data_IF_227831545778
#
_entry.id   IF_227831545778
#
_cell.length_a   1.000
_cell.length_b   1.000
_cell.length_c   1.000
_cell.angle_alpha   90.00
_cell.angle_beta   90.00
_cell.angle_gamma   90.00
#
_symmetry.space_group_name_H-M   'P 1'
#
loop_
_entity.id
_entity.type
_entity.pdbx_description
1 polymer ?
#
# COMPACT_ATOMS: atom_id res chain seq x y z
N UNK A 1 27.63 26.39 -0.53
CA UNK A 1 28.30 26.04 -2.03
C UNK A 1 26.83 25.39 -2.47
N UNK A 2 26.40 25.79 -3.97
CA UNK A 2 25.42 25.77 -4.56
C UNK A 2 25.29 24.30 -5.23
N UNK A 3 24.90 23.33 -4.35
CA UNK A 3 25.33 21.75 -5.21
C UNK A 3 23.71 22.03 -6.35
N UNK A 4 24.94 21.76 -7.68
CA UNK A 4 23.96 22.05 -8.72
C UNK A 4 23.55 20.68 -9.00
N UNK A 5 22.52 20.67 -10.11
CA UNK A 5 22.41 18.89 -10.92
C UNK A 5 23.71 18.42 -11.10
N UNK A 6 24.50 19.28 -11.44
CA UNK A 6 25.73 18.02 -12.01
C UNK A 6 26.62 17.60 -11.27
N UNK A 7 26.29 17.97 -9.68
CA UNK A 7 26.86 16.46 -8.44
C UNK A 7 26.71 15.65 -7.94
N UNK A 8 24.80 15.34 -8.54
CA UNK A 8 24.45 14.75 -8.11
C UNK A 8 24.85 13.30 -8.94
N UNK A 9 25.14 12.09 -8.47
CA UNK A 9 25.64 10.77 -8.76
C UNK A 9 24.47 10.16 -8.22
N UNK A 10 23.93 9.63 -9.52
CA UNK A 10 22.49 7.87 -9.19
C UNK A 10 23.36 6.57 -9.51
N UNK A 11 23.15 5.58 -8.56
CA UNK A 11 23.69 4.48 -8.75
C UNK A 11 22.68 3.51 -8.95
N UNK A 12 22.63 2.46 -9.54
CA UNK A 12 21.37 1.65 -9.79
C UNK A 12 21.91 -0.15 -8.91
N UNK A 13 21.70 0.02 -8.02
CA UNK A 13 21.74 -1.70 -7.51
C UNK A 13 20.49 -2.68 -7.31
N UNK A 14 20.70 -3.78 -7.66
CA UNK A 14 19.99 -5.12 -7.06
C UNK A 14 19.47 -5.41 -5.88
N UNK A 15 20.40 -4.93 -5.32
CA UNK A 15 20.68 -4.93 -3.62
C UNK A 15 21.15 -3.84 -2.57
N UNK A 16 20.83 -3.44 -1.87
CA UNK A 16 20.91 -2.40 -0.85
C UNK A 16 21.74 -3.00 0.13
N UNK A 17 22.77 -2.17 0.31
CA UNK A 17 23.34 -2.65 2.10
C UNK A 17 22.75 -1.95 3.03
N UNK A 18 22.94 -2.54 4.45
CA UNK A 18 22.33 -2.45 5.68
C UNK A 18 22.14 -0.83 6.37
N UNK A 19 23.93 -0.25 5.59
CA UNK A 19 23.81 1.30 5.68
C UNK A 19 22.74 2.18 4.94
N UNK A 20 23.24 1.61 3.86
CA UNK A 20 22.07 2.60 2.68
C UNK A 20 20.68 1.95 2.93
N UNK A 21 20.34 1.42 3.80
CA UNK A 21 19.03 0.50 4.25
C UNK A 21 18.54 1.99 4.83
N UNK A 22 19.27 2.14 5.97
CA UNK A 22 19.31 2.84 7.18
C UNK A 22 19.07 4.50 6.50
N UNK A 23 19.88 4.58 5.82
CA UNK A 23 20.20 6.16 4.78
C UNK A 23 18.26 6.03 4.31
N UNK A 24 18.17 5.38 3.16
CA UNK A 24 16.64 5.22 2.35
C UNK A 24 15.96 5.42 3.71
N UNK A 25 15.63 4.88 4.83
CA UNK A 25 14.24 5.12 5.75
C UNK A 25 14.64 6.61 6.50
N UNK A 26 15.48 6.90 7.18
CA UNK A 26 16.11 8.22 7.21
C UNK A 26 15.52 9.43 6.02
N UNK A 27 16.19 9.45 4.79
CA UNK A 27 15.60 10.25 3.88
C UNK A 27 13.85 9.94 4.01
N UNK A 28 13.35 8.76 4.10
CA UNK A 28 11.98 8.79 3.78
C UNK A 28 10.92 8.84 4.77
N UNK A 29 11.40 9.08 5.96
CA UNK A 29 10.97 9.60 7.54
C UNK A 29 11.29 11.39 7.43
N UNK A 30 12.45 11.92 7.24
CA UNK A 30 12.39 13.52 6.65
C UNK A 30 11.48 14.06 5.85
N UNK A 31 11.72 13.13 4.72
CA UNK A 31 10.39 13.59 3.81
C UNK A 31 8.95 13.51 4.19
N UNK A 32 8.38 12.58 4.86
CA UNK A 32 7.18 12.13 5.12
C UNK A 32 7.05 13.12 6.54
N UNK A 33 7.88 13.45 7.25
CA UNK A 33 7.59 14.76 8.22
C UNK A 33 7.33 16.04 7.62
N UNK A 34 8.13 16.36 6.56
CA UNK A 34 8.17 17.49 5.83
C UNK A 34 6.47 17.98 4.97
N UNK A 35 5.99 16.17 4.07
CA UNK A 35 5.18 16.54 3.66
C UNK A 35 3.70 15.96 4.12
N UNK A 36 3.98 15.67 5.61
CA UNK A 36 2.47 15.43 6.07
C UNK A 36 1.91 13.93 5.75
N UNK A 37 3.01 12.95 4.64
CA UNK A 37 2.76 12.13 4.23
C UNK A 37 4.29 11.53 3.73
N UNK A 38 3.82 9.63 4.36
CA UNK A 38 4.69 8.82 4.09
C UNK A 38 5.01 8.88 2.59
N UNK A 39 6.57 8.62 2.29
CA UNK A 39 6.41 9.01 0.97
C UNK A 39 6.75 7.59 0.03
N UNK A 40 6.87 6.20 1.34
CA UNK A 40 7.44 5.23 0.31
C UNK A 40 5.77 4.41 0.66
N UNK A 41 5.44 2.85 0.30
CA UNK A 41 4.11 2.72 0.12
C UNK A 41 4.93 0.84 1.24
N UNK A 42 4.01 0.34 1.50
CA UNK A 42 4.36 -0.75 2.64
C UNK A 42 5.00 -1.45 1.74
N UNK A 43 4.90 -1.80 0.12
CA UNK A 43 5.14 -3.34 -0.71
C UNK A 43 6.48 -2.38 -0.71
N UNK A 44 6.99 -1.24 -0.97
CA UNK A 44 8.37 -0.66 -0.96
C UNK A 44 9.03 -1.25 -0.13
N UNK A 45 9.03 -0.38 1.16
CA UNK A 45 9.15 -0.73 2.16
C UNK A 45 9.86 -2.51 2.25
N UNK A 46 8.91 -3.27 2.32
CA UNK A 46 9.06 -4.45 2.54
C UNK A 46 10.37 -5.28 1.60
N UNK A 47 10.18 -4.83 0.61
CA UNK A 47 11.35 -4.94 -0.58
C UNK A 47 12.78 -4.51 -0.47
N UNK A 48 12.86 -3.38 0.10
CA UNK A 48 13.67 -3.06 0.89
C UNK A 48 14.40 -3.38 2.24
N UNK A 49 13.52 -3.63 2.60
CA UNK A 49 13.70 -4.40 4.03
C UNK A 49 14.41 -6.13 4.03
N UNK A 50 13.68 -6.46 3.04
CA UNK A 50 14.00 -8.37 2.63
C UNK A 50 15.01 -8.39 1.47
N UNK A 51 14.60 -7.58 0.58
CA UNK A 51 15.09 -7.54 -0.50
C UNK A 51 14.05 -8.12 -1.37
N UNK A 52 14.27 -8.52 -3.18
CA UNK A 52 13.73 -8.70 -4.26
C UNK A 52 14.12 -9.44 -6.01
N UNK A 53 13.86 -9.95 -6.20
CA UNK A 53 14.68 -10.53 -7.78
C UNK A 53 14.47 -9.60 -8.41
N UNK A 54 13.42 -8.91 -8.38
CA UNK A 54 12.74 -8.22 -9.63
C UNK A 54 12.66 -6.62 -9.06
N UNK A 55 13.58 -6.48 -8.59
CA UNK A 55 13.96 -4.53 -7.80
C UNK A 55 15.38 -3.83 -8.13
N UNK A 56 14.91 -2.69 -8.53
CA UNK A 56 16.20 -2.17 -8.70
C UNK A 56 15.81 -0.95 -7.67
N UNK A 57 16.89 -0.59 -7.02
CA UNK A 57 17.29 0.65 -5.96
C UNK A 57 18.02 1.62 -6.87
N UNK A 58 17.42 3.06 -7.12
CA UNK A 58 18.56 3.81 -7.81
C UNK A 58 18.47 5.00 -6.05
N UNK A 59 19.94 5.16 -6.10
CA UNK A 59 20.35 6.35 -5.04
C UNK A 59 21.44 7.79 -5.35
N UNK A 60 20.41 8.61 -4.96
CA UNK A 60 21.02 9.58 -5.93
C UNK A 60 21.79 10.36 -4.35
N UNK A 61 22.92 11.05 -4.80
CA UNK A 61 24.04 11.57 -3.77
C UNK A 61 24.83 12.47 -4.01
N UNK A 62 24.91 13.50 -3.15
CA UNK A 62 25.26 14.82 -3.37
C UNK A 62 27.22 14.36 -2.78
N UNK A 63 28.22 14.27 -3.59
CA UNK A 63 29.24 13.64 -2.82
C UNK A 63 28.93 12.39 -1.55
N UNK A 64 28.71 11.90 -0.41
CA UNK A 64 28.42 10.77 0.16
C UNK A 64 27.27 11.30 0.80
N UNK A 65 26.62 12.12 1.05
CA UNK A 65 24.99 12.48 0.74
C UNK A 65 24.35 12.09 0.52
N UNK A 66 23.15 11.05 0.62
CA UNK A 66 21.97 10.69 0.36
C UNK A 66 21.10 11.40 0.02
N UNK A 67 20.77 11.86 -0.96
CA UNK A 67 19.78 13.32 -0.96
C UNK A 67 18.66 13.15 -1.99
N UNK A 68 18.29 11.60 -2.28
CA UNK A 68 16.79 11.39 -3.24
C UNK A 68 17.52 9.53 -3.27
N UNK A 69 15.81 8.89 -3.09
CA UNK A 69 16.15 7.59 -3.61
C UNK A 69 15.14 7.37 -4.26
N UNK A 70 14.77 6.02 -5.19
CA UNK A 70 13.69 5.92 -6.18
C UNK A 70 13.85 4.09 -5.91
N UNK A 71 13.05 3.38 -6.18
CA UNK A 71 12.90 1.78 -6.63
C UNK A 71 11.66 1.60 -7.45
N UNK A 72 12.01 0.40 -8.38
CA UNK A 72 11.16 0.04 -9.83
C UNK A 72 10.99 -1.46 -9.29
N UNK A 73 9.82 -1.74 -9.22
CA UNK A 73 9.34 -3.06 -9.19
C UNK A 73 9.59 -3.23 -10.74
N UNK A 74 10.36 -4.21 -11.10
CA UNK A 74 10.67 -3.86 -13.02
C UNK A 74 9.26 -5.27 -13.76
N UNK A 75 9.47 -6.38 -13.07
CA UNK A 75 8.20 -6.76 -12.99
C UNK A 75 7.16 -5.98 -13.43
N UNK A 76 6.61 -5.66 -12.08
CA UNK A 76 4.82 -4.56 -12.46
C UNK A 76 5.02 -3.42 -12.98
N UNK A 77 6.41 -3.34 -13.20
CA UNK A 77 6.76 -1.93 -14.20
C UNK A 77 5.74 -0.74 -13.14
N UNK A 78 6.39 -0.61 -11.78
CA UNK A 78 5.90 0.08 -10.67
C UNK A 78 7.02 0.71 -9.84
N UNK A 79 7.02 2.21 -9.71
CA UNK A 79 8.06 2.78 -8.91
C UNK A 79 7.56 3.87 -8.02
N UNK A 80 8.14 4.38 -6.93
CA UNK A 80 8.28 5.29 -6.21
C UNK A 80 9.92 6.18 -5.98
N UNK A 81 9.59 7.48 -5.27
CA UNK A 81 11.04 8.18 -5.64
C UNK A 81 10.53 9.07 -4.71
N UNK A 82 11.53 9.29 -3.47
CA UNK A 82 11.61 10.61 -2.35
C UNK A 82 12.83 11.47 -3.23
N UNK A 83 12.60 12.44 -2.44
CA UNK A 83 13.69 13.57 -3.00
C UNK A 83 14.12 14.50 -1.27
N UNK A 84 15.16 14.44 -0.33
CA UNK A 84 15.21 15.10 0.63
C UNK A 84 14.91 16.43 0.43
N UNK A 85 13.76 17.23 1.27
CA UNK A 85 12.98 18.46 1.10
C UNK A 85 14.70 19.69 1.14
N UNK A 86 15.60 19.14 1.53
CA UNK A 86 16.68 20.28 1.43
C UNK A 86 16.82 20.41 -0.34
N UNK A 87 17.03 19.57 -0.24
CA UNK A 87 17.48 19.30 -1.74
C UNK A 87 16.78 19.26 -2.96
N UNK A 88 15.13 19.50 -2.97
CA UNK A 88 14.08 19.70 -3.45
C UNK A 88 14.66 21.23 -4.50
N UNK A 89 13.96 20.87 -5.45
CA UNK A 89 14.21 22.09 -6.65
C UNK A 89 15.72 22.16 -7.65
N UNK A 90 16.25 21.44 -7.03
CA UNK A 90 17.89 21.69 -6.93
C UNK A 90 18.13 20.70 -8.90
N UNK A 91 17.41 19.97 -9.05
CA UNK A 91 17.27 19.00 -10.49
C UNK A 91 17.84 17.40 -10.11
N UNK A 92 17.89 16.85 -8.49
CA UNK A 92 17.61 15.84 -8.30
C UNK A 92 16.89 14.53 -8.36
N UNK A 93 15.35 15.45 -8.17
CA UNK A 93 14.55 14.43 -9.23
C UNK A 93 14.03 14.03 -10.68
N UNK A 94 14.42 14.93 -10.91
CA UNK A 94 14.34 14.98 -12.47
C UNK A 94 15.80 13.92 -13.02
N UNK A 95 16.76 13.70 -12.05
CA UNK A 95 17.81 13.17 -12.81
C UNK A 95 17.73 11.87 -12.23
N UNK A 96 17.11 11.66 -10.87
CA UNK A 96 16.48 10.03 -10.39
C UNK A 96 15.55 9.64 -11.50
N UNK A 97 14.39 10.54 -11.72
CA UNK A 97 13.32 9.87 -12.39
C UNK A 97 13.77 9.51 -14.34
N UNK A 98 15.18 10.18 -15.15
CA UNK A 98 15.63 10.05 -15.72
C UNK A 98 15.98 8.41 -16.07
N UNK A 99 17.01 8.37 -14.61
CA UNK A 99 17.94 6.75 -14.50
C UNK A 99 16.66 5.69 -14.05
N UNK A 100 15.63 6.38 -13.75
CA UNK A 100 14.13 4.96 -13.89
C UNK A 100 13.48 4.87 -14.68
N UNK A 101 13.46 5.83 -15.49
CA UNK A 101 13.00 5.66 -16.79
C UNK A 101 13.81 4.76 -17.83
N UNK A 102 15.37 5.14 -18.03
CA UNK A 102 16.32 4.19 -18.16
C UNK A 102 16.31 2.72 -17.67
N UNK A 103 16.36 2.93 -16.47
CA UNK A 103 16.10 1.19 -15.64
C UNK A 103 15.15 0.58 -16.22
N UNK A 104 13.92 1.18 -16.29
CA UNK A 104 12.87 0.26 -16.31
C UNK A 104 12.92 -0.04 -18.30
N UNK A 105 13.40 0.85 -19.15
CA UNK A 105 13.71 0.52 -20.16
C UNK A 105 12.48 1.69 -21.00
N UNK A 106 13.17 2.33 -21.94
CA UNK A 106 12.98 3.57 -22.49
C UNK A 106 11.26 3.74 -22.83
N UNK A 107 11.01 1.97 -23.75
CA UNK A 107 9.97 2.11 -24.27
C UNK A 107 8.85 1.24 -23.37
N UNK A 108 9.26 0.97 -21.59
CA UNK A 108 8.01 0.26 -20.77
C UNK A 108 7.47 1.12 -20.10
N UNK A 109 6.20 0.74 -19.96
CA UNK A 109 5.15 1.61 -19.44
C UNK A 109 5.32 1.30 -17.91
N UNK A 110 5.10 2.75 -17.46
CA UNK A 110 6.11 3.18 -15.86
C UNK A 110 4.59 3.45 -15.27
N UNK A 111 4.42 3.19 -14.37
CA UNK A 111 3.23 3.84 -13.22
C UNK A 111 4.89 4.05 -12.04
N UNK A 112 3.83 5.59 -11.35
CA UNK A 112 4.46 6.09 -10.15
C UNK A 112 3.42 6.59 -9.51
N UNK A 113 3.62 5.79 -8.20
CA UNK A 113 2.79 6.52 -6.85
C UNK A 113 3.82 8.38 -6.12
N UNK A 114 2.07 8.89 -5.96
CA UNK A 114 1.84 9.91 -5.72
C UNK A 114 1.42 10.06 -4.61
N UNK A 115 1.94 9.48 -3.22
CA UNK A 115 0.88 9.98 -2.03
C UNK A 115 0.88 11.01 -1.56
N UNK A 116 -0.53 11.45 -1.18
CA UNK A 116 -1.35 12.35 -1.34
C UNK A 116 -1.69 13.90 -2.30
N UNK A 117 -1.11 13.35 -3.08
CA UNK A 117 -1.33 13.81 -4.97
C UNK A 117 -0.17 15.08 -4.40
N UNK A 118 0.86 14.74 -3.97
CA UNK A 118 1.74 15.97 -3.93
C UNK A 118 2.26 16.69 -4.91
N UNK A 119 2.12 18.12 -5.29
CA UNK A 119 1.90 18.64 -6.33
C UNK A 119 3.72 18.52 -7.03
N UNK A 120 3.95 18.41 -6.15
CA UNK A 120 6.05 17.80 -6.96
C UNK A 120 6.02 16.84 -7.89
N UNK A 121 5.00 15.73 -7.66
CA UNK A 121 5.48 14.54 -7.94
C UNK A 121 4.16 14.83 -9.41
N UNK A 122 3.20 15.62 -9.64
CA UNK A 122 2.82 16.08 -10.92
C UNK A 122 4.02 17.45 -12.29
N UNK A 123 4.29 17.65 -10.99
CA UNK A 123 5.31 18.89 -11.61
C UNK A 123 6.50 18.25 -12.20
N UNK A 124 6.95 16.71 -11.49
CA UNK A 124 7.73 15.92 -11.54
C UNK A 124 7.74 15.42 -13.21
N UNK A 125 6.39 14.62 -13.08
CA UNK A 125 6.19 13.44 -14.15
C UNK A 125 5.46 14.16 -15.28
N UNK A 126 4.72 14.95 -15.26
CA UNK A 126 4.31 15.74 -16.67
C UNK A 126 5.00 16.10 -17.69
N UNK A 127 6.15 16.75 -17.25
CA UNK A 127 7.04 16.98 -18.89
C UNK A 127 7.83 15.44 -18.98
N UNK A 128 8.17 14.48 -18.23
CA UNK A 128 8.37 13.35 -18.64
C UNK A 128 7.30 12.24 -19.31
N UNK A 129 6.46 13.01 -19.74
CA UNK A 129 5.57 11.92 -20.41
C UNK A 129 4.19 11.52 -19.17
N UNK A 130 3.98 11.36 -18.03
CA UNK A 130 3.45 10.49 -17.24
C UNK A 130 1.67 11.38 -17.03
N UNK A 131 0.87 10.80 -16.61
CA UNK A 131 -0.66 11.51 -16.63
C UNK A 131 -0.90 10.83 -16.12
N UNK A 132 -1.92 11.48 -14.47
CA UNK A 132 -2.83 10.23 -13.70
C UNK A 132 -3.25 9.60 -14.45
N UNK A 133 -3.28 8.13 -13.91
CA UNK A 133 -4.48 7.46 -14.38
C UNK A 133 -5.25 6.31 -12.78
N UNK A 134 -5.03 6.28 -11.98
CA UNK A 134 -5.60 5.94 -11.05
C UNK A 134 -5.15 6.65 -9.83
N UNK A 135 -7.14 6.63 -9.05
CA UNK A 135 -7.05 7.31 -7.66
C UNK A 135 -7.42 6.64 -6.45
N UNK A 136 -6.27 6.79 -5.74
CA UNK A 136 -6.82 5.62 -4.15
C UNK A 136 -7.18 6.22 -3.36
N UNK A 137 -8.00 6.54 -2.61
CA UNK A 137 -8.50 7.44 -1.47
C UNK A 137 -7.75 6.51 -0.46
N UNK A 138 -7.91 7.16 0.76
CA UNK A 138 -7.12 6.62 2.24
C UNK A 138 -8.86 7.16 2.99
N UNK A 139 -9.51 6.38 3.45
CA UNK A 139 -10.62 6.97 4.26
C UNK A 139 -10.54 6.26 5.89
N UNK A 140 -10.47 7.30 6.43
CA UNK A 140 -10.52 7.10 8.22
C UNK A 140 -11.97 7.01 9.00
N UNK A 141 -11.73 6.42 10.25
CA UNK A 141 -12.68 6.25 11.02
C UNK A 141 -12.40 6.45 12.14
N UNK A 142 -13.33 7.44 13.16
CA UNK A 142 -13.18 7.20 15.09
C UNK A 142 -14.06 5.73 15.36
N UNK A 143 -12.96 5.37 15.97
CA UNK A 143 -13.36 3.94 16.42
C UNK A 143 -13.94 4.07 18.09
N UNK A 144 -14.06 5.32 18.42
CA UNK A 144 -14.75 5.93 19.97
C UNK A 144 -16.31 5.90 20.09
N UNK A 145 -16.82 6.49 18.62
CA UNK A 145 -17.79 6.61 18.40
C UNK A 145 -19.14 5.12 18.38
N UNK A 146 -20.21 4.87 18.21
CA UNK A 146 -21.39 3.84 17.67
C UNK A 146 -20.70 3.20 16.56
N UNK A 147 -21.02 2.15 16.89
CA UNK A 147 -20.69 0.82 16.17
C UNK A 147 -21.45 0.32 15.23
N UNK A 148 -21.39 0.12 14.26
CA UNK A 148 -21.97 -0.03 13.25
C UNK A 148 -22.95 -1.81 13.52
N UNK A 149 -24.18 -1.88 13.65
CA UNK A 149 -24.82 -2.71 14.17
C UNK A 149 -25.18 -3.57 13.09
N UNK A 150 -24.64 -4.12 12.48
CA UNK A 150 -24.63 -5.38 11.35
C UNK A 150 -24.69 -6.61 11.66
N UNK A 151 -25.94 -7.65 11.58
CA UNK A 151 -26.42 -9.24 12.09
C UNK A 151 -25.20 -9.79 11.02
N UNK A 152 -24.81 -11.19 11.19
CA UNK A 152 -24.24 -11.97 10.42
C UNK A 152 -25.53 -12.54 9.84
N UNK A 153 -24.98 -12.77 8.41
CA UNK A 153 -26.36 -13.25 7.46
C UNK A 153 -26.06 -15.12 7.93
N UNK A 154 -27.87 -15.52 7.57
CA UNK A 154 -28.00 -16.96 8.19
C UNK A 154 -27.04 -17.61 7.36
N UNK A 155 -26.68 -18.76 8.19
CA UNK A 155 -25.60 -19.95 8.24
C UNK A 155 -24.06 -19.46 7.79
N UNK A 156 -23.62 -17.87 8.32
CA UNK A 156 -22.52 -17.88 8.08
C UNK A 156 -22.05 -17.86 9.34
N UNK A 157 -20.91 -18.47 9.89
CA UNK A 157 -19.86 -18.09 10.91
C UNK A 157 -18.51 -17.54 10.47
N UNK A 158 -18.28 -16.58 11.31
CA UNK A 158 -16.99 -15.88 11.54
C UNK A 158 -16.48 -16.22 12.33
N UNK A 159 -14.92 -16.64 12.19
CA UNK A 159 -13.80 -17.27 12.91
C UNK A 159 -12.65 -16.63 12.34
N UNK A 160 -11.67 -16.49 13.49
CA UNK A 160 -10.27 -16.45 13.52
C UNK A 160 -9.57 -17.33 11.93
N UNK A 161 -8.48 -16.88 11.33
CA UNK A 161 -7.42 -17.56 10.65
C UNK A 161 -6.73 -18.08 11.51
N UNK A 162 -6.08 -19.47 11.16
CA UNK A 162 -5.49 -20.66 11.52
C UNK A 162 -4.37 -20.91 10.62
N UNK A 163 -3.26 -20.20 11.01
CA UNK A 163 -2.32 -20.41 10.26
C UNK A 163 -1.53 -21.81 10.40
N UNK A 164 -0.87 -22.28 9.13
CA UNK A 164 -0.75 -23.54 8.49
C UNK A 164 -2.10 -24.23 8.14
N UNK A 165 -3.45 -23.52 8.45
CA UNK A 165 -4.44 -24.75 7.94
C UNK A 165 -4.98 -23.49 6.25
N UNK A 166 -4.89 -22.40 7.24
CA UNK A 166 -6.32 -21.87 5.87
C UNK A 166 -5.36 -21.49 4.65
N UNK A 167 -4.08 -20.86 4.52
CA UNK A 167 -3.53 -20.64 3.43
C UNK A 167 -3.88 -20.69 2.18
N UNK A 168 -4.05 -21.64 1.64
CA UNK A 168 -4.91 -22.26 0.36
C UNK A 168 -6.29 -21.83 0.20
N UNK A 169 -7.03 -22.04 1.20
CA UNK A 169 -7.85 -21.59 1.14
C UNK A 169 -8.54 -20.05 0.58
N UNK A 170 -7.87 -19.30 1.74
CA UNK A 170 -7.61 -17.68 1.71
C UNK A 170 -7.19 -17.33 0.27
N UNK A 171 -6.32 -17.86 -0.08
CA UNK A 171 -5.67 -17.72 -1.71
C UNK A 171 -6.64 -17.77 -2.78
N UNK A 172 -7.74 -18.79 -2.82
CA UNK A 172 -8.75 -19.29 -3.46
C UNK A 172 -9.58 -18.26 -3.80
N UNK A 173 -10.13 -17.67 -2.61
CA UNK A 173 -11.19 -16.39 -2.44
C UNK A 173 -10.51 -15.16 -2.55
N UNK A 174 -9.21 -15.07 -2.24
CA UNK A 174 -8.60 -13.74 -2.68
C UNK A 174 -8.83 -13.51 -3.97
N UNK A 175 -8.27 -14.64 -5.08
CA UNK A 175 -7.80 -14.52 -6.19
C UNK A 175 -9.07 -14.28 -6.90
N UNK A 176 -10.35 -15.25 -6.63
CA UNK A 176 -11.89 -14.76 -7.18
C UNK A 176 -12.18 -13.21 -6.71
N UNK A 177 -12.00 -12.92 -5.15
CA UNK A 177 -12.75 -11.70 -4.84
C UNK A 177 -11.95 -10.60 -5.89
N UNK A 178 -10.48 -11.02 -6.41
CA UNK A 178 -9.57 -9.79 -6.31
C UNK A 178 -9.38 -9.94 -8.26
N UNK A 179 -10.23 -11.13 -8.65
CA UNK A 179 -9.54 -10.88 -10.29
C UNK A 179 -9.28 -10.29 -11.21
N UNK A 180 -10.12 -9.22 -11.30
CA UNK A 180 -9.61 -7.87 -11.78
C UNK A 180 -9.17 -7.06 -11.67
N UNK A 181 -8.03 -7.44 -10.58
CA UNK A 181 -7.37 -6.32 -9.70
C UNK A 181 -5.80 -6.54 -10.17
N UNK A 182 -4.88 -5.53 -10.58
CA UNK A 182 -3.82 -6.04 -11.19
C UNK A 182 -2.45 -6.28 -9.24
N UNK A 183 -2.65 -5.84 -8.39
CA UNK A 183 -1.95 -6.29 -6.85
C UNK A 183 -2.62 -7.31 -6.23
N UNK A 184 -3.97 -7.37 -6.20
CA UNK A 184 -4.55 -7.47 -4.72
C UNK A 184 -4.54 -9.83 -5.55
N UNK A 185 -5.10 -9.71 -6.63
CA UNK A 185 -5.69 -10.87 -7.16
C UNK A 185 -4.16 -11.99 -7.23
N UNK A 186 -3.48 -11.53 -7.64
CA UNK A 186 -1.94 -12.11 -7.92
C UNK A 186 -1.30 -12.81 -6.66
N UNK A 187 -1.48 -13.17 -5.42
CA UNK A 187 -1.01 -13.13 -4.53
C UNK A 187 -0.39 -14.63 -4.33
N UNK A 188 0.55 -14.83 -3.94
CA UNK A 188 1.01 -16.25 -4.09
C UNK A 188 1.17 -17.25 -2.66
N UNK A 189 1.04 -17.72 -2.40
CA UNK A 189 1.83 -18.51 -1.16
C UNK A 189 2.57 -17.93 -0.33
N UNK A 190 3.59 -17.46 -0.89
CA UNK A 190 4.84 -16.95 -1.15
C UNK A 190 4.60 -15.40 -0.11
N UNK A 191 3.95 -14.65 -1.18
CA UNK A 191 3.58 -13.65 -0.52
C UNK A 191 2.36 -12.78 0.61
N UNK A 192 1.89 -14.41 0.96
CA UNK A 192 1.00 -14.21 2.10
C UNK A 192 2.09 -14.76 3.51
N UNK A 193 2.96 -15.81 2.80
CA UNK A 193 3.82 -16.41 4.21
C UNK A 193 4.69 -15.06 4.82
N UNK A 194 5.50 -14.19 3.52
CA UNK A 194 5.52 -12.64 3.60
C UNK A 194 4.73 -12.03 4.98
N UNK A 195 3.91 -11.86 4.48
CA UNK A 195 2.88 -10.42 5.80
C UNK A 195 2.77 -11.68 6.63
N UNK A 196 2.79 -12.96 6.83
CA UNK A 196 2.46 -13.38 8.22
C UNK A 196 3.50 -13.72 9.03
N UNK A 197 5.14 -13.50 8.68
CA UNK A 197 6.22 -13.39 9.14
C UNK A 197 5.95 -11.82 9.34
N UNK A 198 5.51 -11.35 9.38
CA UNK A 198 5.84 -9.39 9.60
C UNK A 198 5.30 -9.53 11.38
N UNK A 199 5.80 -8.22 12.08
CA UNK A 199 5.48 -8.58 13.35
C UNK A 199 4.03 -7.64 13.85
N UNK A 200 3.67 -7.13 13.07
CA UNK A 200 2.04 -6.68 13.14
C UNK A 200 1.04 -7.86 12.63
N UNK A 201 1.32 -9.26 12.01
CA UNK A 201 0.36 -10.24 11.34
C UNK A 201 -0.63 -10.25 13.46
N UNK A 202 -1.47 -10.74 13.42
CA UNK A 202 -2.05 -11.53 14.07
C UNK A 202 -3.68 -12.02 13.98
N UNK A 203 -3.58 -13.64 13.34
CA UNK A 203 -4.43 -14.25 13.30
C UNK A 203 -5.72 -13.75 13.45
N UNK A 204 -5.89 -13.39 14.94
CA UNK A 204 -6.91 -13.42 15.87
C UNK A 204 -7.93 -12.13 15.30
N UNK A 205 -6.93 -10.84 14.46
CA UNK A 205 -7.79 -10.29 13.38
C UNK A 205 -7.92 -10.38 12.21
N UNK A 206 -7.42 -11.58 11.71
CA UNK A 206 -7.71 -12.10 10.18
C UNK A 206 -9.09 -13.08 10.51
N UNK A 207 -10.28 -12.24 10.23
CA UNK A 207 -11.63 -12.70 9.95
C UNK A 207 -11.99 -13.53 8.80
N UNK A 208 -12.12 -15.10 8.94
CA UNK A 208 -12.53 -15.84 8.25
C UNK A 208 -14.60 -15.86 7.87
N UNK A 209 -14.79 -15.67 6.85
CA UNK A 209 -16.39 -16.46 6.61
C UNK A 209 -16.59 -17.76 6.30
N UNK A 210 -16.98 -18.30 6.35
CA UNK A 210 -17.45 -19.50 5.92
C UNK A 210 -18.86 -19.45 6.40
N UNK A 211 -19.86 -20.53 4.76
CA UNK A 211 -20.86 -21.22 4.53
C UNK A 211 -21.34 -22.43 5.86
N UNK A 212 -22.81 -22.82 5.84
CA UNK A 212 -22.79 -23.90 6.35
C UNK A 212 -21.81 -25.18 5.65
N UNK A 213 -21.73 -25.16 4.68
CA UNK A 213 -20.90 -26.07 4.29
C UNK A 213 -19.48 -26.52 4.82
N UNK A 214 -19.07 -25.12 5.66
CA UNK A 214 -17.65 -25.18 6.10
C UNK A 214 -16.82 -24.25 4.64
N UNK A 215 -17.63 -24.24 3.82
CA UNK A 215 -16.19 -23.31 2.81
C UNK A 215 -16.42 -21.96 3.32
N UNK A 216 -14.82 -21.44 2.90
CA UNK A 216 -14.89 -20.05 2.90
C UNK A 216 -15.07 -19.36 1.71
N UNK A 217 -15.93 -18.41 1.97
CA UNK A 217 -17.08 -17.16 1.14
C UNK A 217 -16.53 -15.73 1.17
N UNK A 218 -15.73 -15.28 1.60
CA UNK A 218 -15.12 -13.82 2.71
C UNK A 218 -14.17 -14.15 3.73
N UNK A 219 -13.82 -12.86 3.31
CA UNK A 219 -12.33 -12.49 5.08
C UNK A 219 -12.67 -11.03 5.09
N UNK A 220 -12.12 -10.80 6.18
CA UNK A 220 -11.86 -9.58 6.84
C UNK A 220 -10.45 -9.30 7.34
N UNK A 221 -9.35 -8.73 7.03
CA UNK A 221 -8.01 -9.06 7.45
C UNK A 221 -7.67 -7.71 8.04
N UNK A 222 -7.34 -7.47 9.33
CA UNK A 222 -7.17 -6.34 9.99
C UNK A 222 -5.57 -6.05 10.10
N UNK A 223 -5.19 -4.97 10.49
CA UNK A 223 -3.62 -4.73 10.65
C UNK A 223 -3.84 -3.77 12.00
N UNK A 224 -2.05 -3.89 12.47
CA UNK A 224 -2.21 -2.61 13.38
C UNK A 224 -0.88 -1.94 13.14
N UNK A 225 -1.00 -0.77 12.99
CA UNK A 225 0.13 0.24 12.53
C UNK A 225 0.94 0.94 14.26
N UNK A 226 1.83 1.96 13.88
CA UNK A 226 2.42 2.56 14.89
C UNK A 226 2.44 3.62 14.11
N UNK A 227 1.52 4.94 14.39
CA UNK A 227 1.80 6.08 13.92
C UNK A 227 2.51 7.40 14.42
N UNK A 228 3.65 7.06 14.86
CA UNK A 228 4.21 7.68 15.78
C UNK A 228 4.04 7.53 17.33
N UNK A 229 3.58 8.46 18.35
CA UNK A 229 3.24 7.26 19.36
C UNK A 229 1.47 6.43 19.44
N UNK A 230 0.73 6.63 18.86
CA UNK A 230 -0.56 5.91 18.74
C UNK A 230 -0.07 4.79 17.89
N UNK A 231 -1.25 3.98 18.13
CA UNK A 231 -1.72 2.61 17.17
C UNK A 231 -2.77 2.85 16.59
N UNK A 232 -2.73 2.88 15.18
CA UNK A 232 -4.10 3.00 13.89
C UNK A 232 -4.44 1.78 13.60
N UNK A 233 -5.65 1.27 13.69
CA UNK A 233 -5.97 -0.12 12.86
C UNK A 233 -5.91 0.13 11.25
N UNK A 234 -6.20 -0.70 10.76
CA UNK A 234 -6.45 -0.63 9.41
C UNK A 234 -7.41 -2.18 9.17
N UNK A 235 -8.26 -1.40 7.84
CA UNK A 235 -9.11 -2.52 6.66
C UNK A 235 -7.80 -3.06 5.52
N UNK A 236 -7.03 -4.15 6.27
CA UNK A 236 -5.95 -4.39 5.10
C UNK A 236 -6.29 -4.98 4.44
N UNK A 237 -7.20 -5.94 4.10
CA UNK A 237 -7.73 -6.65 3.17
C UNK A 237 -9.17 -7.09 2.99
N UNK A 238 -10.32 -6.34 2.60
CA UNK A 238 -11.77 -6.63 2.75
C UNK A 238 -11.73 -7.84 1.24
N UNK A 239 -12.35 -9.15 1.26
CA UNK A 239 -12.76 -9.70 0.05
C UNK A 239 -14.12 -10.24 0.22
N UNK A 240 -15.06 -10.68 -0.34
CA UNK A 240 -15.97 -11.72 -0.99
C UNK A 240 -15.80 -12.61 -2.24
N UNK A 241 -15.80 -13.82 -1.72
CA UNK A 241 -16.25 -14.54 -2.88
C UNK A 241 -17.29 -14.13 -3.75
N UNK A 242 -17.18 -13.80 -5.53
CA UNK A 242 -18.20 -13.59 -6.33
C UNK A 242 -19.82 -14.17 -5.97
N UNK A 243 -19.60 -15.52 -6.18
CA UNK A 243 -20.84 -16.28 -5.89
C UNK A 243 -21.31 -16.06 -4.02
N UNK A 244 -20.90 -15.71 -2.95
CA UNK A 244 -21.69 -15.23 -2.26
C UNK A 244 -21.62 -13.36 -1.94
N UNK A 245 -22.15 -12.59 -2.86
CA UNK A 245 -21.70 -11.14 -2.73
C UNK A 245 -23.23 -10.96 -2.81
N UNK A 246 -24.10 -9.65 -2.53
CA UNK A 246 -25.08 -9.00 -2.61
C UNK A 246 -25.97 -9.03 -1.10
N UNK A 247 -25.67 -10.50 -0.16
CA UNK A 247 -26.38 -10.84 1.01
C UNK A 247 -25.56 -9.74 2.09
N UNK A 248 -24.87 -8.73 2.44
CA UNK A 248 -24.83 -8.07 3.43
C UNK A 248 -23.35 -8.55 4.05
N UNK A 249 -22.67 -9.24 3.43
CA UNK A 249 -21.61 -10.25 4.18
C UNK A 249 -20.73 -9.06 4.32
N UNK A 250 -20.20 -8.49 3.31
CA UNK A 250 -19.11 -7.64 3.38
C UNK A 250 -19.45 -6.71 4.75
N UNK A 251 -20.76 -5.63 4.58
CA UNK A 251 -21.26 -5.13 5.86
C UNK A 251 -20.97 -5.62 7.41
N UNK A 252 -21.09 -7.19 7.49
CA UNK A 252 -21.09 -8.17 8.33
C UNK A 252 -19.54 -8.03 9.16
N UNK A 253 -18.92 -8.56 8.15
CA UNK A 253 -17.12 -8.71 7.94
C UNK A 253 -16.78 -7.52 8.51
N UNK A 254 -16.98 -6.08 7.64
CA UNK A 254 -16.77 -4.97 8.35
C UNK A 254 -16.69 -4.59 9.54
N UNK A 255 -18.36 -4.71 9.93
CA UNK A 255 -18.33 -4.61 11.10
C UNK A 255 -17.56 -5.61 12.39
N UNK A 256 -17.76 -6.67 12.01
CA UNK A 256 -16.49 -7.67 12.91
C UNK A 256 -15.85 -7.05 13.24
N UNK A 257 -14.81 -7.04 12.12
CA UNK A 257 -13.45 -6.19 11.81
C UNK A 257 -13.46 -4.87 12.85
N UNK A 258 -13.97 -3.93 12.97
CA UNK A 258 -14.23 -3.24 13.65
C UNK A 258 -14.50 -2.99 15.03
N UNK A 259 -15.05 -3.96 15.13
CA UNK A 259 -15.30 -4.36 16.57
C UNK A 259 -13.98 -5.18 17.09
N UNK A 260 -13.50 -5.88 16.52
CA UNK A 260 -12.17 -6.83 16.63
C UNK A 260 -11.46 -5.49 17.22
N UNK A 261 -10.79 -4.28 16.45
CA UNK A 261 -9.89 -3.56 16.48
C UNK A 261 -9.84 -2.55 18.05
N UNK A 262 -11.52 -2.17 17.69
CA UNK A 262 -11.84 -1.20 18.90
C UNK A 262 -11.50 -2.36 20.62
N UNK A 263 -12.72 -3.23 20.37
CA UNK A 263 -12.69 -3.97 21.73
C UNK A 263 -11.50 -4.82 22.11
N UNK A 264 -11.20 -5.81 21.29
CA UNK A 264 -9.65 -6.50 21.89
C UNK A 264 -8.91 -5.61 21.22
N UNK A 265 -8.38 -4.24 20.48
CA UNK A 265 -6.77 -3.98 20.15
C UNK A 265 -6.75 -2.34 21.10
N UNK A 266 -8.31 -2.31 21.67
CA UNK A 266 -7.85 -0.71 22.36
C UNK A 266 -8.06 0.25 21.26
N UNK A 267 -8.33 0.40 19.69
CA UNK A 267 -7.56 1.23 18.97
C UNK A 267 -9.20 2.62 19.11
N UNK A 268 -8.65 3.72 18.51
CA UNK A 268 -9.70 4.77 18.51
C UNK A 268 -9.71 5.41 17.17
N UNK A 269 -8.95 4.77 15.95
CA UNK A 269 -8.69 5.38 14.66
C UNK A 269 -8.64 4.00 13.70
N UNK A 270 -9.43 3.87 12.95
CA UNK A 270 -8.91 3.10 12.09
C UNK A 270 -8.70 3.67 10.20
N UNK A 271 -8.26 3.18 9.69
CA UNK A 271 -7.78 3.66 8.32
C UNK A 271 -8.08 2.52 6.73
N UNK A 272 -8.14 2.63 5.63
CA UNK A 272 -8.53 1.83 5.06
C UNK A 272 -7.60 2.67 3.51
N UNK A 273 -7.67 1.59 2.13
CA UNK A 273 -7.42 2.40 0.93
C UNK A 273 -8.43 1.59 0.03
N UNK A 274 -8.56 2.74 -0.68
CA UNK A 274 -10.22 1.87 -1.85
C UNK A 274 -9.90 3.02 -2.98
N UNK A 275 -9.55 2.29 -3.86
CA UNK A 275 -9.94 3.08 -5.60
C UNK A 275 -11.31 3.77 -5.29
N UNK A 276 -11.12 5.17 -6.11
CA UNK A 276 -11.93 6.13 -6.43
C UNK A 276 -12.99 5.10 -7.24
N UNK A 277 -12.85 4.76 -8.31
CA UNK A 277 -13.26 3.85 -9.11
C UNK A 277 -14.35 2.81 -8.62
N UNK A 278 -14.34 2.30 -7.51
CA UNK A 278 -15.12 1.31 -6.90
C UNK A 278 -15.88 1.65 -6.23
N UNK A 279 -17.34 2.43 -6.75
CA UNK A 279 -17.98 2.92 -5.98
C UNK A 279 -19.44 2.23 -5.05
N UNK A 280 -19.06 0.58 -5.25
CA UNK A 280 -19.36 -0.72 -4.27
C UNK A 280 -18.45 -0.19 -3.24
N UNK A 281 -17.15 -0.75 -2.94
CA UNK A 281 -16.63 -0.39 -2.01
C UNK A 281 -16.88 1.26 -1.16
N UNK A 282 -16.49 1.89 -1.99
CA UNK A 282 -16.86 3.44 -1.56
C UNK A 282 -18.20 3.53 -0.82
N UNK A 283 -19.12 2.95 -1.20
CA UNK A 283 -20.40 3.15 -0.80
C UNK A 283 -20.49 2.15 0.18
N UNK A 284 -19.97 0.64 0.61
CA UNK A 284 -19.86 -0.01 2.24
C UNK A 284 -19.00 0.92 3.09
N UNK A 285 -17.84 1.20 2.64
CA UNK A 285 -16.79 2.04 3.43
C UNK A 285 -17.93 3.30 4.30
N UNK A 286 -18.35 4.58 3.33
CA UNK A 286 -18.94 5.22 3.70
C UNK A 286 -20.23 4.96 4.48
N UNK A 287 -21.44 4.19 4.74
CA UNK A 287 -21.99 3.71 5.66
C UNK A 287 -21.75 3.12 6.79
N UNK A 288 -20.32 2.43 6.42
CA UNK A 288 -19.84 2.04 7.94
C UNK A 288 -19.36 3.40 8.19
N UNK A 289 -19.38 4.32 8.05
CA UNK A 289 -18.73 5.63 8.73
C UNK A 289 -17.54 6.23 8.45
N UNK A 290 -16.88 5.70 7.31
CA UNK A 290 -15.34 6.34 6.66
C UNK A 290 -16.04 7.31 6.48
N UNK A 291 -14.83 8.53 6.53
CA UNK A 291 -14.90 9.35 5.31
C UNK A 291 -13.23 9.62 5.26
N UNK A 292 -13.46 10.47 4.20
CA UNK A 292 -12.01 10.33 3.47
C UNK A 292 -11.10 11.39 3.88
N UNK A 293 -9.56 11.10 4.09
CA UNK A 293 -8.76 11.86 4.50
C UNK A 293 -7.48 11.84 3.61
N UNK A 294 -7.22 11.51 3.20
CA UNK A 294 -6.10 11.47 1.95
C UNK A 294 -6.36 11.21 0.70
N UNK A 295 -5.32 11.45 -0.58
CA UNK A 295 -5.61 10.89 -1.73
C UNK A 295 -4.68 10.84 -2.50
N UNK A 296 -4.13 9.60 -2.63
CA UNK A 296 -3.03 8.91 -3.56
C UNK A 296 -3.03 9.41 -5.00
N UNK A 297 -2.00 9.62 -6.12
CA UNK A 297 -2.37 9.12 -7.13
C UNK A 297 -1.65 8.58 -7.67
N UNK A 298 -1.41 7.32 -8.55
CA UNK A 298 -1.06 6.88 -9.39
C UNK A 298 -0.91 7.69 -10.90
N UNK A 299 0.73 7.58 -11.20
CA UNK A 299 0.81 8.57 -12.35
C UNK A 299 1.40 7.42 -13.61
N UNK A 300 1.23 7.60 -14.55
CA UNK A 300 1.40 6.28 -16.06
C UNK A 300 1.90 6.92 -16.96
N UNK A 301 3.09 6.63 -17.43
CA UNK A 301 3.53 6.56 -18.89
C UNK A 301 3.90 5.77 -19.60
N UNK A 302 2.76 5.91 -20.71
CA UNK A 302 3.19 4.14 -22.01
C UNK A 302 4.44 4.36 -22.65
N UNK A 303 4.61 2.95 -23.18
CA UNK A 303 5.58 2.81 -24.32
C UNK A 303 5.67 3.56 -25.01
N UNK A 304 6.80 4.32 -25.42
CA UNK A 304 7.07 5.18 -26.89
C UNK A 304 6.68 6.50 -26.93
N UNK A 305 6.22 6.91 -25.74
CA UNK A 305 5.95 8.61 -25.22
C UNK A 305 7.40 9.59 -25.16
#
# INVERSE_FOLDING_TARGET
>A
MSIGAADIAVTTVGQVSVDARDEVAELAEVAGIADGVAPLGESFRLRLAHGGTDVLHLLARAGTVLVGYAQLDVAAGEAELVVHPAYRRRGVGRTLLRALVEAAGADAPLSMWAHGDHPSATALGWPAGFRRYRVLWQLRRDLTGPMPEVAVPEGIRIRAFEPGVDEDAWLHVNGRAFADHPDQGRWTREDLLLREAEPWFDPAGFLLAEDAAGRLVGFHWTKVHDEGDHQVGEVYVLGIDPDAQGGGLGAALTAAGLRYLRDARGLATVLLYVDEDNPRAVALYRKAGFTQWVTDVALHRNAGD
#
